data_IF_680888676283
#
_entry.id   IF_680888676283
#
_cell.length_a   1.000
_cell.length_b   1.000
_cell.length_c   1.000
_cell.angle_alpha   90.00
_cell.angle_beta   90.00
_cell.angle_gamma   90.00
#
_symmetry.space_group_name_H-M   'P 1'
#
loop_
_entity.id
_entity.type
_entity.pdbx_description
1 polymer ?
#
# COMPACT_ATOMS: atom_id res chain seq x y z
N UNK A 1 6.25 -26.82 82.92
CA UNK A 1 4.88 -27.50 83.02
C UNK A 1 4.63 -26.41 82.30
N UNK A 2 3.68 -26.91 80.86
CA UNK A 2 3.55 -28.27 80.10
C UNK A 2 2.23 -27.48 79.06
N UNK A 3 3.41 -26.90 77.87
CA UNK A 3 3.07 -27.29 76.60
C UNK A 3 2.22 -27.39 75.85
N UNK A 4 1.82 -27.67 74.10
CA UNK A 4 1.06 -27.84 73.81
C UNK A 4 -0.17 -26.61 73.01
N UNK A 5 -0.22 -26.34 71.89
CA UNK A 5 -0.11 -27.06 70.40
C UNK A 5 -0.27 -25.94 69.13
N UNK A 6 0.06 -26.45 68.19
CA UNK A 6 1.26 -27.46 67.03
C UNK A 6 1.49 -26.74 66.15
N UNK A 7 2.02 -27.41 65.27
CA UNK A 7 2.13 -27.27 63.34
C UNK A 7 2.28 -26.30 62.38
N UNK A 8 2.74 -25.79 62.05
CA UNK A 8 4.02 -26.68 60.89
C UNK A 8 4.06 -26.15 59.16
N UNK A 9 4.68 -26.70 58.63
CA UNK A 9 4.88 -26.73 57.41
C UNK A 9 5.84 -25.51 56.65
N UNK A 10 7.15 -25.58 55.64
CA UNK A 10 7.22 -24.22 54.90
C UNK A 10 7.08 -24.34 53.62
N UNK A 11 7.78 -24.03 52.43
CA UNK A 11 7.77 -22.76 51.71
C UNK A 11 7.14 -23.02 50.57
N UNK A 12 6.32 -22.02 49.84
CA UNK A 12 6.95 -21.46 48.31
C UNK A 12 6.44 -20.27 47.87
N UNK A 13 6.77 -19.29 46.67
CA UNK A 13 6.09 -18.31 46.27
C UNK A 13 4.98 -18.71 45.49
N UNK A 14 4.06 -17.18 45.59
CA UNK A 14 3.26 -17.77 45.01
C UNK A 14 3.58 -16.63 43.61
N UNK A 15 3.89 -17.08 42.34
CA UNK A 15 3.73 -15.85 41.61
C UNK A 15 2.70 -15.47 40.89
N UNK A 16 2.35 -14.30 41.51
CA UNK A 16 1.34 -13.23 40.56
C UNK A 16 1.80 -13.03 39.35
N UNK A 17 1.19 -13.83 38.25
CA UNK A 17 0.96 -13.02 37.08
C UNK A 17 0.16 -11.83 36.66
N UNK A 18 1.02 -10.78 36.81
CA UNK A 18 0.17 -9.60 36.70
C UNK A 18 -0.85 -9.55 35.43
N UNK A 19 -1.84 -8.74 35.05
CA UNK A 19 -2.56 -8.88 33.51
C UNK A 19 -1.69 -8.13 32.62
N UNK A 20 -1.66 -8.86 31.12
CA UNK A 20 -0.76 -8.28 30.37
C UNK A 20 -1.74 -7.22 29.65
N UNK A 21 -0.90 -6.20 29.52
CA UNK A 21 -1.77 -4.76 28.86
C UNK A 21 -1.81 -5.43 27.47
N UNK A 22 -2.50 -4.79 26.77
CA UNK A 22 -3.26 -4.70 25.57
C UNK A 22 -2.43 -3.75 24.91
N UNK A 23 -1.34 -4.45 24.05
CA UNK A 23 -0.75 -2.87 23.42
C UNK A 23 -1.55 -2.05 22.47
N UNK A 24 -2.41 -0.77 23.23
CA UNK A 24 -3.12 -0.10 21.81
C UNK A 24 -2.24 0.54 21.13
N UNK A 25 -2.73 -0.44 19.61
CA UNK A 25 -1.77 0.35 17.97
C UNK A 25 -3.03 1.65 18.22
N UNK A 26 -1.74 2.76 18.26
CA UNK A 26 -1.94 4.15 18.35
C UNK A 26 -2.72 4.49 17.14
N UNK A 27 -3.78 4.66 16.60
CA UNK A 27 -4.21 4.71 14.97
C UNK A 27 -3.62 6.32 15.62
N UNK A 28 -3.09 7.10 14.23
CA UNK A 28 -3.17 8.57 13.93
C UNK A 28 -5.00 8.47 13.70
N UNK A 29 -5.32 9.57 13.89
CA UNK A 29 -6.84 9.96 13.80
C UNK A 29 -6.92 10.54 12.43
N UNK A 30 -8.09 10.27 11.66
CA UNK A 30 -8.65 10.63 10.16
C UNK A 30 -8.46 12.36 10.58
N UNK A 31 -7.40 12.96 10.18
CA UNK A 31 -6.97 14.45 9.59
C UNK A 31 -8.31 14.88 9.05
N UNK A 32 -9.11 15.82 9.07
CA UNK A 32 -10.00 16.35 8.35
C UNK A 32 -9.17 16.98 6.78
N UNK A 33 -8.91 16.26 5.90
CA UNK A 33 -9.04 16.91 4.49
C UNK A 33 -10.29 17.39 3.80
N UNK A 34 -10.39 18.59 4.54
CA UNK A 34 -11.79 19.76 3.95
C UNK A 34 -11.25 19.97 2.35
N UNK A 35 -12.34 19.78 1.88
CA UNK A 35 -12.50 20.05 0.44
C UNK A 35 -11.53 21.44 -0.03
N UNK A 36 -10.53 20.88 -0.89
CA UNK A 36 -9.84 22.02 -1.60
C UNK A 36 -10.21 22.47 -3.22
N UNK A 37 -11.30 23.11 -3.26
CA UNK A 37 -11.62 24.02 -4.68
C UNK A 37 -11.16 23.78 -5.49
N UNK A 38 -11.67 22.85 -6.78
CA UNK A 38 -11.48 22.85 -7.89
C UNK A 38 -11.00 24.33 -8.63
N UNK A 39 -9.33 24.46 -9.44
CA UNK A 39 -9.34 25.17 -10.18
C UNK A 39 -8.12 24.70 -10.76
N UNK A 40 -7.90 25.02 -11.93
CA UNK A 40 -6.70 24.18 -12.62
C UNK A 40 -5.32 24.54 -12.81
N UNK A 41 -4.10 24.04 -12.22
CA UNK A 41 -3.53 24.38 -12.64
C UNK A 41 -2.13 23.15 -13.15
N UNK A 42 -3.53 21.66 -12.28
CA UNK A 42 -2.18 20.81 -12.10
C UNK A 42 -1.95 20.30 -13.90
N UNK A 43 -2.13 20.17 -14.77
CA UNK A 43 -2.42 19.69 -16.34
C UNK A 43 -0.70 19.65 -16.38
N UNK A 44 0.23 20.67 -16.05
CA UNK A 44 1.15 20.66 -16.72
C UNK A 44 2.63 19.99 -15.68
N UNK A 45 1.99 20.09 -14.13
CA UNK A 45 2.83 19.60 -13.15
C UNK A 45 2.70 18.21 -13.25
N UNK A 46 1.74 17.75 -13.71
CA UNK A 46 1.15 15.73 -13.99
C UNK A 46 2.18 15.62 -15.07
N UNK A 47 2.48 16.58 -16.15
CA UNK A 47 3.36 15.69 -17.28
C UNK A 47 4.87 15.40 -16.85
N UNK A 48 5.22 16.46 -16.00
CA UNK A 48 6.57 16.74 -15.20
C UNK A 48 6.93 15.57 -14.77
N UNK A 49 5.78 15.33 -13.68
CA UNK A 49 6.34 14.33 -12.90
C UNK A 49 6.40 12.98 -13.11
N UNK A 50 5.51 12.45 -14.32
CA UNK A 50 5.08 11.29 -15.48
C UNK A 50 6.89 10.96 -15.40
N UNK A 51 7.42 12.02 -16.33
CA UNK A 51 8.40 11.70 -17.25
C UNK A 51 10.12 12.19 -16.31
N UNK A 52 9.67 12.33 -14.95
CA UNK A 52 10.88 12.35 -13.98
C UNK A 52 10.66 11.20 -12.76
N UNK A 53 9.74 10.44 -12.99
CA UNK A 53 9.56 9.23 -12.87
C UNK A 53 9.89 8.12 -13.52
N UNK A 54 10.34 8.07 -14.88
CA UNK A 54 11.20 7.05 -15.34
C UNK A 54 11.94 6.12 -15.16
N UNK A 55 12.32 4.98 -15.76
CA UNK A 55 13.29 4.33 -15.42
C UNK A 55 14.30 4.78 -16.54
N UNK A 56 15.93 4.76 -15.84
CA UNK A 56 16.40 4.28 -16.79
C UNK A 56 17.06 3.20 -17.44
N UNK A 57 17.13 2.04 -16.25
CA UNK A 57 17.18 1.10 -16.53
C UNK A 57 16.44 0.12 -15.93
N UNK A 58 14.98 -0.30 -16.04
CA UNK A 58 13.60 -0.84 -15.56
C UNK A 58 14.47 -2.17 -15.10
N UNK A 59 15.23 -3.08 -15.44
CA UNK A 59 15.59 -4.57 -14.71
C UNK A 59 16.49 -4.30 -13.77
N UNK A 60 17.02 -2.97 -13.16
CA UNK A 60 17.81 -2.68 -11.97
C UNK A 60 16.87 -1.70 -11.15
N UNK A 61 15.87 -0.72 -11.24
CA UNK A 61 15.27 -0.10 -10.58
C UNK A 61 13.82 -0.52 -10.17
N UNK A 62 13.08 -1.56 -10.85
CA UNK A 62 12.34 -2.09 -10.32
C UNK A 62 12.75 -3.35 -9.45
N UNK A 63 11.60 -3.53 -8.52
CA UNK A 63 11.74 -4.77 -7.87
C UNK A 63 10.65 -5.45 -7.54
N UNK A 64 10.19 -6.85 -7.57
CA UNK A 64 8.49 -7.36 -7.29
C UNK A 64 8.62 -7.63 -5.36
N UNK A 65 7.70 -7.90 -4.99
CA UNK A 65 7.49 -7.69 -3.80
C UNK A 65 8.28 -8.54 -2.68
N UNK A 66 8.27 -9.80 -3.28
CA UNK A 66 9.25 -11.06 -2.39
C UNK A 66 10.86 -10.48 -2.28
N UNK A 67 10.73 -9.97 -3.01
CA UNK A 67 12.66 -8.97 -3.01
C UNK A 67 12.66 -8.00 -1.66
N UNK A 68 11.36 -7.32 -1.57
CA UNK A 68 11.08 -6.43 -0.95
C UNK A 68 10.89 -7.22 0.83
N UNK A 69 10.92 -8.23 0.91
CA UNK A 69 10.28 -9.21 1.86
C UNK A 69 8.90 -9.43 2.05
N UNK A 70 7.67 -9.19 1.39
CA UNK A 70 6.65 -9.85 0.90
C UNK A 70 5.57 -8.36 0.65
N UNK A 71 4.44 -8.53 0.68
CA UNK A 71 3.38 -7.03 0.77
C UNK A 71 3.20 -6.76 2.26
N UNK A 72 3.21 -5.97 2.75
CA UNK A 72 2.74 -5.31 4.09
C UNK A 72 2.08 -4.26 4.56
N UNK A 73 1.57 -3.43 3.06
CA UNK A 73 0.71 -2.85 3.01
C UNK A 73 -0.73 -2.86 3.40
N UNK A 74 -2.16 -2.38 2.80
CA UNK A 74 -3.41 -2.36 3.28
C UNK A 74 -3.39 -3.67 1.95
N UNK A 75 -4.79 -4.37 2.60
CA UNK A 75 -4.92 -5.51 1.42
C UNK A 75 -6.56 -4.91 1.64
N UNK A 76 -6.87 -4.91 0.34
CA UNK A 76 -8.34 -5.11 -0.37
C UNK A 76 -9.04 -6.20 0.10
N UNK A 77 -10.04 -5.68 0.83
CA UNK A 77 -11.12 -7.24 0.94
C UNK A 77 -11.69 -8.18 0.13
N UNK A 78 -11.14 -9.13 -0.07
CA UNK A 78 -11.60 -9.92 -1.73
C UNK A 78 -12.62 -9.91 -2.24
N UNK A 79 -13.98 -9.43 -1.65
CA UNK A 79 -15.05 -9.07 -2.11
C UNK A 79 -14.91 -8.10 -2.89
N UNK A 80 -14.28 -7.03 -2.54
CA UNK A 80 -14.35 -5.98 -3.16
C UNK A 80 -13.24 -5.99 -4.29
N UNK A 81 -11.93 -6.60 -3.93
CA UNK A 81 -10.74 -7.12 -4.85
C UNK A 81 -11.91 -7.97 -6.45
N UNK A 82 -12.34 -9.01 -6.14
CA UNK A 82 -13.09 -9.38 -7.32
C UNK A 82 -13.96 -8.70 -7.78
N UNK A 83 -14.55 -7.50 -7.21
CA UNK A 83 -15.68 -6.97 -8.08
C UNK A 83 -15.46 -5.58 -8.75
N UNK A 84 -13.86 -5.20 -8.25
CA UNK A 84 -13.56 -3.58 -8.87
C UNK A 84 -11.98 -3.82 -9.33
N UNK A 85 -11.34 -5.16 -9.28
CA UNK A 85 -9.85 -5.26 -9.41
C UNK A 85 -9.61 -6.67 -10.48
N UNK A 86 -8.29 -6.61 -11.16
CA UNK A 86 -7.90 -8.11 -11.82
C UNK A 86 -8.29 -7.40 -13.16
N UNK A 87 -7.60 -8.09 -14.31
CA UNK A 87 -7.26 -7.46 -15.59
C UNK A 87 -8.80 -7.52 -16.15
N UNK A 88 -10.01 -7.60 -15.91
CA UNK A 88 -10.91 -7.34 -16.30
C UNK A 88 -11.66 -5.69 -16.07
N UNK A 89 -10.75 -4.78 -15.01
CA UNK A 89 -11.19 -3.95 -14.78
C UNK A 89 -9.84 -3.09 -14.95
N UNK A 90 -10.05 -2.03 -16.26
CA UNK A 90 -9.25 -1.47 -16.42
C UNK A 90 -10.12 -0.11 -16.58
N UNK A 91 -8.76 1.03 -16.54
CA UNK A 91 -8.83 2.40 -16.66
C UNK A 91 -7.77 2.98 -16.95
N UNK A 92 -7.88 4.55 -17.66
CA UNK A 92 -6.74 5.49 -17.50
C UNK A 92 -6.43 5.84 -16.72
N UNK A 93 -4.80 5.65 -16.31
CA UNK A 93 -4.60 7.29 -14.80
C UNK A 93 -5.27 8.02 -15.13
N UNK A 94 -5.36 9.22 -16.51
CA UNK A 94 -5.97 10.45 -16.35
C UNK A 94 -6.89 10.41 -16.31
N UNK A 95 -7.96 9.54 -16.09
CA UNK A 95 -9.65 9.41 -16.08
C UNK A 95 -9.84 9.30 -14.72
N UNK A 96 -8.91 9.28 -13.74
CA UNK A 96 -8.86 9.41 -12.25
C UNK A 96 -8.25 10.02 -11.48
N UNK A 97 -8.85 10.38 -10.52
CA UNK A 97 -7.77 11.57 -9.17
C UNK A 97 -6.35 11.07 -8.88
N UNK A 98 -5.55 12.12 -9.44
CA UNK A 98 -3.92 11.88 -9.53
C UNK A 98 -3.29 12.60 -8.58
N UNK A 99 -2.85 12.47 -7.46
CA UNK A 99 -1.75 13.56 -6.56
C UNK A 99 -0.32 12.91 -6.07
N UNK A 100 0.47 14.02 -6.13
CA UNK A 100 2.13 13.39 -5.98
C UNK A 100 2.37 13.79 -4.16
N UNK A 101 2.72 12.42 -4.46
CA UNK A 101 3.01 12.10 -2.37
C UNK A 101 4.91 12.03 -2.36
N UNK A 102 5.48 12.73 -1.80
CA UNK A 102 6.80 13.14 -2.14
C UNK A 102 7.69 13.55 -3.02
N UNK A 103 7.14 12.23 -3.82
CA UNK A 103 8.40 12.01 -5.25
C UNK A 103 7.21 11.09 -6.05
N UNK A 104 6.46 10.22 -5.75
CA UNK A 104 5.71 9.21 -6.58
C UNK A 104 4.65 9.74 -6.61
N UNK A 105 3.81 9.31 -8.15
CA UNK A 105 2.27 9.97 -8.51
C UNK A 105 1.50 8.64 -7.72
N UNK A 106 0.65 8.69 -6.95
CA UNK A 106 -0.77 8.05 -6.68
C UNK A 106 -1.98 8.58 -7.04
N UNK A 107 -2.26 7.57 -7.11
CA UNK A 107 -4.14 7.68 -7.88
C UNK A 107 -5.15 7.19 -7.17
N UNK A 108 -6.42 7.45 -7.62
CA UNK A 108 -7.20 6.64 -6.73
C UNK A 108 -8.23 5.95 -7.58
N UNK A 109 -8.13 4.63 -7.44
CA UNK A 109 -9.18 3.60 -8.16
C UNK A 109 -10.35 2.85 -7.51
N UNK A 110 -11.13 2.60 -7.97
CA UNK A 110 -12.89 2.38 -6.85
C UNK A 110 -12.38 2.26 -5.58
N UNK A 111 -11.88 3.23 -4.94
CA UNK A 111 -12.02 4.07 -3.71
C UNK A 111 -11.12 3.58 -2.57
N UNK A 112 -9.66 3.37 -3.55
CA UNK A 112 -8.56 3.49 -2.97
C UNK A 112 -7.67 4.04 -3.73
N UNK A 113 -6.66 4.27 -2.90
CA UNK A 113 -5.48 4.96 -3.56
C UNK A 113 -3.94 3.54 -3.74
N UNK A 114 -3.40 4.15 -4.70
CA UNK A 114 -2.22 3.70 -5.24
C UNK A 114 -0.97 4.13 -5.31
N UNK A 115 -0.05 3.76 -4.66
CA UNK A 115 1.36 4.88 -5.04
C UNK A 115 1.84 4.01 -5.65
N UNK A 116 2.48 4.04 -6.48
CA UNK A 116 4.12 3.52 -7.55
C UNK A 116 4.89 3.71 -6.67
N UNK A 117 5.72 2.72 -6.40
CA UNK A 117 6.85 2.21 -5.21
C UNK A 117 8.06 2.66 -6.10
N UNK A 118 8.34 2.32 -6.98
CA UNK A 118 9.09 2.07 -8.52
C UNK A 118 9.43 3.06 -9.27
N UNK A 119 10.12 3.88 -9.90
CA UNK A 119 10.08 4.38 -11.32
C UNK A 119 9.05 3.28 -11.94
N UNK A 120 8.53 3.99 -13.50
CA UNK A 120 8.28 3.26 -14.70
C UNK A 120 8.61 2.92 -15.88
N UNK A 121 8.74 1.64 -16.61
CA UNK A 121 9.96 1.15 -17.05
C UNK A 121 9.88 2.30 -18.51
N UNK A 122 11.50 2.43 -19.48
CA UNK A 122 11.55 2.84 -20.18
C UNK A 122 10.83 2.38 -21.38
N UNK A 123 10.53 1.16 -21.06
CA UNK A 123 9.69 0.78 -22.26
C UNK A 123 8.60 1.15 -22.31
N UNK A 124 7.70 1.65 -22.04
CA UNK A 124 5.82 2.07 -21.82
C UNK A 124 6.35 3.62 -22.56
N UNK A 125 5.25 3.85 -23.52
CA UNK A 125 5.20 5.21 -23.81
C UNK A 125 5.42 6.39 -23.04
N UNK A 126 6.14 7.64 -23.40
CA UNK A 126 6.36 8.91 -22.18
C UNK A 126 4.65 9.38 -22.04
N UNK A 127 3.66 9.39 -23.03
CA UNK A 127 1.96 9.10 -22.48
C UNK A 127 1.53 8.46 -21.56
N UNK A 128 1.86 7.21 -21.67
CA UNK A 128 0.80 5.39 -20.96
C UNK A 128 -0.23 6.19 -20.00
N UNK A 129 -0.05 7.02 -19.15
CA UNK A 129 -0.91 7.74 -18.18
C UNK A 129 -1.95 8.00 -18.82
N UNK A 130 -2.11 8.54 -19.92
CA UNK A 130 -3.03 9.41 -20.98
C UNK A 130 -3.68 7.85 -21.59
N UNK A 131 -2.29 7.48 -22.13
CA UNK A 131 -3.33 6.58 -23.25
C UNK A 131 -3.55 4.96 -23.16
N UNK A 132 -3.07 4.87 -21.98
CA UNK A 132 -2.72 3.31 -21.85
C UNK A 132 -4.01 2.62 -20.81
N UNK A 133 -4.46 1.49 -21.12
CA UNK A 133 -5.15 1.25 -20.26
C UNK A 133 -4.21 0.43 -19.43
N UNK A 134 -4.51 0.46 -17.83
CA UNK A 134 -4.28 -0.38 -16.67
C UNK A 134 -4.73 -0.85 -15.91
N UNK A 135 -4.93 -1.84 -15.33
CA UNK A 135 -5.12 -2.81 -14.10
C UNK A 135 -4.33 -3.08 -13.31
N UNK A 136 -5.10 -2.94 -11.95
CA UNK A 136 -4.40 -3.85 -10.71
C UNK A 136 -5.11 -5.17 -10.77
N UNK A 137 -3.39 -5.75 -10.07
CA UNK A 137 -3.80 -7.27 -9.82
C UNK A 137 -3.22 -7.36 -8.62
N UNK A 138 -3.06 -8.86 -7.88
CA UNK A 138 -2.52 -9.18 -6.60
C UNK A 138 -1.91 -10.66 -6.95
N UNK A 139 -0.55 -10.91 -7.45
CA UNK A 139 0.12 -11.71 -7.69
C UNK A 139 1.61 -12.04 -7.15
N UNK A 140 1.68 -13.01 -6.65
CA UNK A 140 2.97 -13.39 -5.92
C UNK A 140 3.17 -12.63 -4.31
N UNK A 141 1.83 -12.54 -3.64
CA UNK A 141 1.92 -11.92 -2.71
C UNK A 141 2.14 -10.52 -2.53
N UNK A 142 1.70 -9.93 -3.68
CA UNK A 142 1.64 -7.72 -3.44
C UNK A 142 0.64 -8.15 -5.13
N UNK A 143 0.54 -6.31 -4.65
CA UNK A 143 0.13 -5.76 -5.30
C UNK A 143 0.76 -4.86 -7.16
N UNK A 144 0.49 -5.16 -7.68
CA UNK A 144 0.77 -4.86 -8.79
C UNK A 144 0.23 -3.98 -10.18
N UNK A 145 0.49 -3.10 -10.54
CA UNK A 145 -0.17 -2.20 -11.73
C UNK A 145 0.32 -2.53 -13.07
N UNK A 146 -0.44 -3.55 -13.71
CA UNK A 146 -0.25 -3.74 -15.13
C UNK A 146 -0.51 -2.87 -16.63
N UNK A 147 0.15 -2.94 -17.10
CA UNK A 147 -0.19 -2.57 -18.47
C UNK A 147 -0.82 -3.04 -19.91
N UNK A 148 -1.89 -3.27 -20.09
CA UNK A 148 -2.38 -4.44 -21.55
C UNK A 148 -1.41 -4.00 -22.77
N UNK A 149 -1.15 -2.63 -22.88
CA UNK A 149 -0.29 -2.28 -24.20
C UNK A 149 1.15 -3.05 -23.88
N UNK A 150 1.57 -3.59 -22.65
CA UNK A 150 3.27 -3.62 -22.38
C UNK A 150 2.91 -4.94 -21.55
N UNK A 151 2.39 -6.15 -22.28
CA UNK A 151 1.95 -7.36 -21.34
C UNK A 151 3.63 -7.87 -20.49
N UNK A 152 3.47 -8.68 -19.94
CA UNK A 152 4.87 -9.37 -19.04
C UNK A 152 5.88 -8.29 -18.30
N UNK A 153 5.50 -6.68 -18.27
CA UNK A 153 6.16 -6.29 -17.46
C UNK A 153 4.81 -5.47 -16.44
N UNK A 154 4.98 -5.25 -14.78
CA UNK A 154 4.41 -4.43 -13.79
C UNK A 154 4.99 -3.84 -13.21
N UNK A 155 4.09 -2.44 -12.39
CA UNK A 155 4.98 -1.72 -11.45
C UNK A 155 4.33 -2.50 -9.76
N UNK A 156 5.31 -2.21 -9.05
CA UNK A 156 4.74 -2.61 -7.79
C UNK A 156 4.07 -1.58 -6.69
N UNK A 157 2.75 -1.55 -6.50
CA UNK A 157 1.96 -0.69 -5.89
C UNK A 157 1.53 -0.83 -4.80
N UNK A 158 1.94 0.41 -3.63
CA UNK A 158 1.21 0.31 -2.24
C UNK A 158 -0.49 0.63 -2.03
N UNK A 159 -0.97 0.13 -1.69
CA UNK A 159 -2.46 1.03 -1.21
C UNK A 159 -2.85 1.04 0.35
N UNK A 160 -3.34 1.81 0.22
CA UNK A 160 -4.17 2.62 0.84
C UNK A 160 -5.56 3.10 0.78
N UNK A 161 -6.35 3.43 1.82
CA UNK A 161 -7.28 4.19 2.34
C UNK A 161 -6.94 5.62 1.87
#
# INVERSE_FOLDING_TARGET
MEQRHDQGRGPREAVQRGPERPMQYRQPAPGHFREASRREPERFEHRDIWQRQRAEHWQREHRPWHERGGYHGYRIPEERFRAHFGRAHCFRVHEVPVVVVERYPRFQFSGFWFSLVDPWPETWAPTWYRTDEVYIDYVNDGYYLYNRQHPGVSIAVNVSL
#
